data_IF_348201944875
#
_entry.id   IF_348201944875
#
_cell.length_a   1.000
_cell.length_b   1.000
_cell.length_c   1.000
_cell.angle_alpha   90.00
_cell.angle_beta   90.00
_cell.angle_gamma   90.00
#
_symmetry.space_group_name_H-M   'P 1'
#
loop_
_entity.id
_entity.type
_entity.pdbx_description
1 polymer ?
#
# COMPACT_ATOMS: atom_id res chain seq x y z
N UNK A 1 -9.92 35.17 48.11
CA UNK A 1 -11.11 33.89 46.67
C UNK A 1 -10.53 34.59 45.22
N UNK A 2 -10.15 35.54 44.73
CA UNK A 2 -9.78 36.00 43.35
C UNK A 2 -8.37 35.55 43.27
N UNK A 3 -7.59 35.14 43.96
CA UNK A 3 -5.88 34.54 43.54
C UNK A 3 -6.38 32.69 43.21
N UNK A 4 -6.63 32.10 43.82
CA UNK A 4 -7.48 30.95 43.51
C UNK A 4 -7.83 30.35 41.97
N UNK A 5 -8.68 31.80 41.96
CA UNK A 5 -10.02 31.31 40.80
C UNK A 5 -8.62 31.27 39.76
N UNK A 6 -8.36 32.64 39.44
CA UNK A 6 -7.22 32.57 38.49
C UNK A 6 -5.64 31.44 37.98
N UNK A 7 -5.63 31.24 39.75
CA UNK A 7 -4.88 29.66 39.48
C UNK A 7 -5.76 28.53 38.45
N UNK A 8 -6.38 28.27 38.86
CA UNK A 8 -7.38 27.20 38.25
C UNK A 8 -8.06 27.09 37.07
N UNK A 9 -8.23 28.41 36.99
CA UNK A 9 -8.47 28.94 34.81
C UNK A 9 -6.98 28.73 34.34
N UNK A 10 -6.36 28.82 34.79
CA UNK A 10 -5.18 28.59 33.83
C UNK A 10 -4.62 27.61 33.60
N UNK A 11 -4.57 26.94 34.89
CA UNK A 11 -4.62 25.33 34.74
C UNK A 11 -5.41 24.79 33.89
N UNK A 12 -7.18 25.12 33.79
CA UNK A 12 -7.83 24.51 32.82
C UNK A 12 -7.53 24.87 31.59
N UNK A 13 -7.18 26.40 30.93
CA UNK A 13 -6.58 26.51 30.03
C UNK A 13 -5.38 25.98 29.59
N UNK A 14 -4.34 26.11 30.37
CA UNK A 14 -3.39 25.05 29.56
C UNK A 14 -3.39 23.69 29.51
N UNK A 15 -4.58 22.70 30.03
CA UNK A 15 -5.04 21.53 29.74
C UNK A 15 -5.73 21.38 28.67
N UNK A 16 -6.76 22.36 28.15
CA UNK A 16 -7.34 22.21 27.12
C UNK A 16 -6.24 22.79 25.82
N UNK A 17 -5.38 23.47 25.98
CA UNK A 17 -4.80 24.19 24.90
C UNK A 17 -3.48 22.55 24.66
N UNK A 18 -3.18 21.90 25.60
CA UNK A 18 -2.37 20.71 25.47
C UNK A 18 -2.92 19.74 24.89
N UNK A 19 -4.10 19.71 25.31
CA UNK A 19 -4.84 18.22 23.81
C UNK A 19 -4.77 18.83 22.35
N UNK A 20 -5.44 19.91 22.24
CA UNK A 20 -5.39 20.16 20.63
C UNK A 20 -4.31 20.41 20.06
N UNK A 21 -3.07 20.41 20.56
CA UNK A 21 -1.80 20.28 19.75
C UNK A 21 -1.02 19.07 19.70
N UNK A 22 -1.73 18.02 20.16
CA UNK A 22 -1.18 16.53 20.52
C UNK A 22 -1.36 15.43 19.82
N UNK A 23 -1.50 16.05 18.63
CA UNK A 23 -1.70 14.75 17.02
C UNK A 23 -1.30 15.71 15.95
N UNK A 24 -0.24 16.00 16.07
CA UNK A 24 0.55 15.59 14.89
C UNK A 24 1.07 14.40 14.40
N UNK A 25 0.10 13.24 13.57
CA UNK A 25 0.69 12.47 13.51
C UNK A 25 0.99 12.41 11.90
N UNK A 26 2.56 12.01 11.70
CA UNK A 26 3.39 12.42 10.48
C UNK A 26 3.01 10.82 9.72
N UNK A 27 1.48 11.02 9.24
CA UNK A 27 1.27 9.71 8.00
C UNK A 27 2.39 9.95 6.90
N UNK A 28 4.06 9.34 6.92
CA UNK A 28 4.85 8.69 6.06
C UNK A 28 3.98 8.09 5.33
N UNK A 29 3.36 8.76 4.23
CA UNK A 29 3.53 7.45 3.02
C UNK A 29 5.00 7.53 2.07
N UNK A 30 5.80 6.90 2.20
CA UNK A 30 6.87 6.82 1.31
C UNK A 30 6.19 6.58 -0.20
N UNK A 31 6.46 7.13 -0.90
CA UNK A 31 6.28 7.67 -2.11
C UNK A 31 6.09 6.50 -2.70
N UNK A 32 5.39 5.59 -3.18
CA UNK A 32 5.03 4.64 -3.91
C UNK A 32 5.61 4.97 -5.70
N UNK A 33 7.00 4.41 -5.69
CA UNK A 33 7.51 4.35 -6.70
C UNK A 33 6.96 2.91 -7.36
N UNK A 34 6.18 3.24 -8.90
CA UNK A 34 5.63 2.20 -9.43
C UNK A 34 6.84 0.60 -9.39
N UNK A 35 7.28 0.43 -9.19
CA UNK A 35 8.65 -0.53 -9.62
C UNK A 35 8.42 -1.78 -8.04
N UNK A 36 8.07 -1.74 -7.45
CA UNK A 36 8.30 -2.33 -6.04
C UNK A 36 7.36 -3.09 -5.65
N UNK A 37 6.67 -4.10 -5.65
CA UNK A 37 5.35 -4.36 -4.64
C UNK A 37 5.90 -5.11 -3.20
N UNK A 38 4.79 -5.35 -2.14
CA UNK A 38 5.48 -5.25 -1.28
C UNK A 38 6.05 -6.45 -0.60
N UNK A 39 7.29 -6.12 0.11
CA UNK A 39 8.48 -7.31 0.09
C UNK A 39 7.23 -8.42 1.05
N UNK A 40 7.18 -9.73 0.37
CA UNK A 40 6.20 -10.78 0.96
C UNK A 40 5.41 -11.29 -0.23
N UNK A 41 4.87 -10.10 -0.79
CA UNK A 41 3.44 -10.90 -1.64
C UNK A 41 4.19 -11.38 -2.78
N UNK A 42 3.79 -12.71 -3.07
CA UNK A 42 3.98 -13.18 -4.53
C UNK A 42 3.51 -12.43 -5.93
N UNK A 43 4.04 -11.53 -6.46
CA UNK A 43 3.28 -10.96 -7.67
C UNK A 43 2.70 -11.78 -8.64
N UNK A 44 1.61 -10.92 -9.30
CA UNK A 44 0.26 -11.77 -10.06
C UNK A 44 0.89 -11.30 -11.31
N UNK A 45 0.26 -11.97 -12.21
CA UNK A 45 -0.32 -11.88 -13.77
C UNK A 45 -1.78 -11.35 -14.48
N UNK A 46 -2.47 -10.96 -14.88
CA UNK A 46 -3.83 -10.99 -14.74
C UNK A 46 -3.32 -11.24 -16.51
N UNK A 47 -3.92 -12.25 -17.21
CA UNK A 47 -3.78 -12.69 -18.66
C UNK A 47 -5.61 -12.98 -19.28
N UNK A 48 -5.74 -12.11 -19.91
CA UNK A 48 -6.92 -12.38 -20.49
C UNK A 48 -8.44 -12.63 -19.35
N UNK A 49 -8.35 -11.77 -18.38
CA UNK A 49 -8.99 -12.25 -17.08
C UNK A 49 -8.82 -13.09 -15.83
N UNK A 50 -7.84 -13.88 -15.84
CA UNK A 50 -7.15 -14.94 -15.23
C UNK A 50 -5.98 -14.24 -14.48
N UNK A 51 -6.24 -14.46 -13.18
CA UNK A 51 -4.50 -14.09 -12.78
C UNK A 51 -3.76 -15.20 -11.90
N UNK A 52 -2.66 -14.90 -12.93
CA UNK A 52 -1.90 -16.60 -12.79
C UNK A 52 -0.54 -15.47 -11.42
N UNK A 53 -0.01 -16.53 -10.60
CA UNK A 53 0.79 -16.22 -9.55
C UNK A 53 2.16 -16.55 -10.57
N UNK A 54 3.12 -15.35 -10.03
CA UNK A 54 4.89 -15.59 -10.12
C UNK A 54 5.05 -16.37 -9.70
N UNK A 55 5.64 -17.34 -11.18
CA UNK A 55 6.23 -18.50 -11.53
C UNK A 55 4.96 -19.59 -12.20
N UNK A 56 3.89 -19.57 -12.51
CA UNK A 56 2.93 -20.07 -13.18
C UNK A 56 3.46 -20.06 -14.29
N UNK A 57 3.40 -21.26 -14.99
CA UNK A 57 3.07 -21.67 -16.46
C UNK A 57 1.91 -21.91 -16.87
N UNK A 58 1.27 -21.45 -17.90
CA UNK A 58 -0.10 -21.89 -18.92
C UNK A 58 0.42 -21.94 -19.75
N UNK A 59 -0.96 -22.71 -20.52
CA UNK A 59 -1.39 -22.65 -22.04
C UNK A 59 -2.22 -21.29 -23.02
N UNK A 60 -1.65 -20.77 -23.75
CA UNK A 60 -2.80 -19.85 -24.93
C UNK A 60 -2.71 -20.68 -26.03
N UNK A 61 -3.77 -21.77 -26.32
CA UNK A 61 -3.93 -22.17 -27.58
C UNK A 61 -2.50 -22.69 -27.69
N UNK A 62 -2.07 -23.35 -28.59
CA UNK A 62 -0.65 -23.97 -29.09
C UNK A 62 0.65 -23.45 -27.76
N UNK A 63 0.22 -22.01 -27.67
CA UNK A 63 1.49 -21.02 -27.25
C UNK A 63 1.61 -21.81 -25.75
N UNK A 64 3.24 -21.50 -25.27
CA UNK A 64 3.23 -21.69 -23.87
C UNK A 64 3.54 -20.17 -23.34
N UNK A 65 3.02 -19.99 -22.07
CA UNK A 65 3.30 -18.46 -21.47
C UNK A 65 3.72 -18.83 -19.85
N UNK A 66 4.43 -17.92 -19.40
CA UNK A 66 4.98 -17.85 -18.09
C UNK A 66 4.42 -16.42 -17.70
N UNK A 67 3.81 -16.31 -16.09
CA UNK A 67 3.90 -15.23 -15.44
C UNK A 67 5.10 -14.99 -14.61
N UNK A 68 5.90 -13.86 -14.46
CA UNK A 68 7.03 -13.74 -13.91
C UNK A 68 6.64 -11.95 -13.90
N UNK A 69 7.09 -11.77 -12.34
CA UNK A 69 6.65 -10.11 -11.83
C UNK A 69 5.82 -9.67 -11.93
N UNK A 70 4.57 -9.72 -12.54
CA UNK A 70 3.74 -8.97 -13.04
C UNK A 70 3.67 -9.10 -14.83
N UNK A 71 4.31 -9.76 -15.24
CA UNK A 71 4.43 -9.60 -16.69
C UNK A 71 4.30 -11.07 -17.54
N UNK A 72 3.49 -11.33 -18.19
CA UNK A 72 3.10 -12.48 -19.22
C UNK A 72 4.54 -12.54 -20.18
N UNK A 73 5.07 -13.43 -20.32
CA UNK A 73 5.42 -14.03 -21.58
C UNK A 73 4.88 -15.19 -22.29
N UNK A 74 4.50 -15.23 -23.63
CA UNK A 74 4.37 -16.43 -24.03
C UNK A 74 5.24 -16.67 -25.77
N UNK A 75 5.40 -18.07 -25.94
CA UNK A 75 5.61 -18.20 -27.28
C UNK A 75 4.78 -17.48 -28.53
N UNK A 76 5.63 -17.76 -29.68
CA UNK A 76 4.60 -16.69 -30.88
C UNK A 76 4.73 -18.05 -31.58
N UNK A 77 3.93 -19.19 -31.43
CA UNK A 77 3.69 -20.27 -32.39
C UNK A 77 2.82 -20.21 -33.17
N UNK A 78 2.72 -20.24 -34.59
CA UNK A 78 1.07 -20.22 -35.30
C UNK A 78 0.22 -21.59 -35.13
N UNK A 79 -0.77 -21.30 -34.45
CA UNK A 79 -1.44 -22.58 -34.01
C UNK A 79 -2.53 -23.04 -35.52
N UNK A 80 -3.26 -23.91 -35.73
CA UNK A 80 -3.58 -24.30 -36.90
C UNK A 80 -5.32 -24.14 -36.42
#
# INVERSE_FOLDING_TARGET
>A
MKPILITLVSLAFGIIIGFALGKASTNTVPEYDYVTPPIGEPQSCTYKGVTYLSGAGFKDDCNSCSCENGEVACTLMACD
#
